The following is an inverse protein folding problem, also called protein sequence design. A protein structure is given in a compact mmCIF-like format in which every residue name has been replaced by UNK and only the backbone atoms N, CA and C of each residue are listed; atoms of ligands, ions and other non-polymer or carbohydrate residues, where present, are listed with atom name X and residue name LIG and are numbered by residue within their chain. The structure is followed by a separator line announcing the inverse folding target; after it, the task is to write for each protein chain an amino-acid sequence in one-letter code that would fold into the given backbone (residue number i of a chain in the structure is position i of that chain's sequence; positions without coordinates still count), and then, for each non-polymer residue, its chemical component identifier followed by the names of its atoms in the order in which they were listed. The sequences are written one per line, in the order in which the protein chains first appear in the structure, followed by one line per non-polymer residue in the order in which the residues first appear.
data_IF_445978632607
#
_entry.id   IF_445978632607
#
_cell.length_a   1.000
_cell.length_b   1.000
_cell.length_c   1.000
_cell.angle_alpha   90.00
_cell.angle_beta   90.00
_cell.angle_gamma   90.00
#
_symmetry.space_group_name_H-M   'P 1'
#
loop_
_entity.id
_entity.type
_entity.pdbx_description
1 polymer ?
#
# COMPACT_ATOMS: atom_id res chain seq x y z
N UNK A 1 17.17 14.82 -38.28
CA UNK A 1 17.02 13.50 -37.19
C UNK A 1 17.24 13.45 -35.90
N UNK A 2 16.28 14.11 -35.36
CA UNK A 2 16.93 14.07 -33.54
C UNK A 2 16.20 12.87 -33.35
N UNK A 3 16.60 11.74 -32.97
CA UNK A 3 16.56 10.85 -32.10
C UNK A 3 16.04 10.88 -30.98
N UNK A 4 14.75 10.84 -30.67
CA UNK A 4 13.93 11.35 -29.19
C UNK A 4 14.34 10.48 -27.83
N UNK A 5 15.65 11.18 -27.84
CA UNK A 5 15.99 10.92 -26.09
C UNK A 5 15.19 11.12 -24.71
N UNK A 6 13.56 11.93 -25.21
CA UNK A 6 12.79 11.87 -24.20
C UNK A 6 11.92 10.49 -24.03
N UNK A 7 11.68 10.01 -25.16
CA UNK A 7 11.23 8.66 -25.13
C UNK A 7 11.78 7.67 -24.07
N UNK A 8 13.38 7.72 -24.58
CA UNK A 8 14.48 6.01 -23.77
C UNK A 8 14.88 7.00 -22.26
N UNK A 9 14.28 7.85 -21.82
CA UNK A 9 14.38 8.72 -20.11
C UNK A 9 12.72 7.94 -19.99
N UNK A 10 12.12 8.36 -20.67
CA UNK A 10 10.29 8.03 -20.07
C UNK A 10 10.34 6.42 -19.73
N UNK A 11 10.87 5.69 -20.86
CA UNK A 11 10.75 4.37 -20.67
C UNK A 11 11.62 4.06 -18.96
N UNK A 12 12.89 4.25 -19.17
CA UNK A 12 13.49 4.29 -17.69
C UNK A 12 13.19 5.08 -16.68
N UNK A 13 12.25 6.07 -16.64
CA UNK A 13 11.44 6.25 -15.38
C UNK A 13 10.14 5.76 -15.27
N UNK A 14 9.66 5.07 -16.31
CA UNK A 14 8.69 3.90 -15.86
C UNK A 14 9.05 2.91 -15.49
N UNK A 15 9.88 2.20 -15.66
CA UNK A 15 10.45 0.88 -15.06
C UNK A 15 10.88 1.07 -13.56
N UNK A 16 10.88 1.93 -12.91
CA UNK A 16 11.42 2.82 -12.10
C UNK A 16 10.14 3.04 -10.84
N UNK A 17 8.43 3.09 -11.48
CA UNK A 17 7.89 3.46 -10.97
C UNK A 17 6.70 2.77 -11.08
N UNK A 18 6.50 1.63 -12.15
CA UNK A 18 5.58 0.41 -11.35
C UNK A 18 6.30 -0.87 -11.43
N UNK A 19 4.84 -1.48 -10.83
CA UNK A 19 5.08 -2.58 -10.42
C UNK A 19 4.26 -3.50 -10.01
N UNK A 20 4.33 -4.91 -10.31
CA UNK A 20 2.98 -5.79 -10.11
C UNK A 20 4.00 -6.59 -8.35
N UNK A 21 3.01 -7.24 -8.03
CA UNK A 21 3.51 -8.21 -7.14
C UNK A 21 3.10 -9.82 -7.53
N UNK A 22 4.49 -10.69 -7.35
CA UNK A 22 4.15 -11.93 -7.79
C UNK A 22 5.01 -12.92 -6.33
N UNK A 23 4.42 -13.33 -6.02
CA UNK A 23 4.33 -14.59 -4.32
C UNK A 23 5.61 -14.40 -3.34
N UNK A 24 4.29 -12.32 -3.38
CA UNK A 24 5.31 -11.52 -2.68
C UNK A 24 6.69 -10.72 -2.63
N UNK A 25 7.16 -11.08 -4.05
CA UNK A 25 8.26 -10.29 -4.49
C UNK A 25 7.49 -9.03 -5.64
N UNK A 26 8.41 -7.94 -5.16
CA UNK A 26 7.66 -6.86 -6.05
C UNK A 26 8.62 -6.97 -7.70
N UNK A 27 8.07 -7.06 -8.12
CA UNK A 27 8.28 -7.20 -10.01
C UNK A 27 8.55 -6.13 -10.96
N UNK A 28 9.45 -5.14 -11.02
CA UNK A 28 8.81 -4.10 -12.25
C UNK A 28 8.27 -4.60 -13.28
N UNK A 29 7.38 -3.33 -13.39
CA UNK A 29 6.39 -3.60 -14.78
C UNK A 29 6.28 -2.73 -15.36
N UNK A 30 6.81 -2.66 -16.69
CA UNK A 30 7.59 -1.83 -17.77
C UNK A 30 5.77 -1.75 -18.61
N UNK A 31 5.24 -2.42 -18.80
CA UNK A 31 3.83 -2.44 -19.60
C UNK A 31 2.68 -1.76 -18.54
N UNK A 32 2.41 -0.93 -19.39
CA UNK A 32 1.41 -0.03 -18.39
C UNK A 32 -0.27 -1.02 -18.38
N UNK A 33 -0.55 -1.51 -19.45
CA UNK A 33 -1.45 -2.00 -19.52
C UNK A 33 -2.11 -3.25 -19.06
N UNK A 34 -0.34 -3.85 -19.02
CA UNK A 34 -0.33 -5.36 -18.10
C UNK A 34 -0.22 -4.77 -16.47
N UNK A 35 0.28 -3.62 -16.09
CA UNK A 35 -0.07 -2.95 -15.08
C UNK A 35 -1.57 -2.98 -14.48
N UNK A 36 -2.11 -1.92 -15.15
CA UNK A 36 -3.32 -2.05 -15.24
C UNK A 36 -4.46 -2.98 -15.08
N UNK A 37 -4.10 -3.74 -15.54
CA UNK A 37 -4.61 -5.35 -15.62
C UNK A 37 -4.57 -6.04 -14.10
N UNK A 38 -3.29 -5.95 -14.39
CA UNK A 38 -3.25 -6.71 -12.84
C UNK A 38 -3.52 -5.69 -11.13
N UNK A 39 -3.76 -4.55 -11.39
CA UNK A 39 -4.53 -3.69 -10.48
C UNK A 39 -5.87 -3.90 -10.15
N UNK A 40 -6.63 -3.96 -11.44
CA UNK A 40 -7.99 -4.61 -11.97
C UNK A 40 -8.10 -5.61 -11.63
N UNK A 41 -7.49 -6.52 -11.36
CA UNK A 41 -7.86 -8.30 -11.19
C UNK A 41 -7.87 -8.15 -9.36
N UNK A 42 -7.76 -7.45 -9.11
CA UNK A 42 -7.49 -7.22 -7.67
C UNK A 42 -9.24 -6.53 -7.09
N UNK A 43 -9.44 -5.66 -7.45
CA UNK A 43 -10.27 -4.30 -7.35
C UNK A 43 -12.04 -5.63 -7.17
N UNK A 44 -11.71 -6.69 -8.16
CA UNK A 44 -12.95 -7.77 -7.63
C UNK A 44 -13.07 -8.39 -6.09
N UNK A 45 -12.56 -8.46 -5.46
CA UNK A 45 -12.48 -8.54 -4.10
C UNK A 45 -11.83 -10.39 -3.91
N UNK A 46 -10.78 -10.78 -5.33
CA UNK A 46 -10.06 -11.71 -5.08
C UNK A 46 -8.36 -11.46 -4.52
N UNK A 47 -7.73 -9.82 -3.80
CA UNK A 47 -7.14 -9.42 -4.16
C UNK A 47 -5.62 -9.87 -3.73
N UNK A 48 -5.01 -9.37 -4.68
CA UNK A 48 -2.66 -9.50 -4.67
C UNK A 48 -2.17 -8.58 -4.21
N UNK A 49 -3.06 -7.38 -3.70
CA UNK A 49 -2.74 -6.21 -3.65
C UNK A 49 -2.49 -5.99 -1.71
N UNK A 50 -3.78 -6.71 -1.20
CA UNK A 50 -3.97 -6.78 0.23
C UNK A 50 -2.84 -7.69 1.09
N UNK A 51 -2.35 -7.43 1.44
CA UNK A 51 -0.81 -7.96 1.97
C UNK A 51 -1.19 -8.18 3.93
N UNK A 52 -1.94 -7.39 4.11
CA UNK A 52 -2.61 -7.56 5.73
C UNK A 52 -3.84 -6.74 6.03
N UNK A 53 -4.72 -7.52 7.01
CA UNK A 53 -6.14 -6.61 7.40
C UNK A 53 -6.31 -7.00 8.86
N UNK A 54 -6.00 -6.29 9.82
CA UNK A 54 -6.84 -6.58 11.16
C UNK A 54 -7.80 -5.82 11.72
N UNK A 55 -8.49 -6.16 12.32
CA UNK A 55 -9.81 -5.43 12.76
C UNK A 55 -9.88 -5.40 14.42
N UNK A 56 -9.37 -4.08 15.32
CA UNK A 56 -8.96 -3.77 16.42
C UNK A 56 -10.11 -2.78 17.23
N UNK A 57 -10.95 -3.52 17.65
CA UNK A 57 -11.90 -2.13 18.81
C UNK A 57 -12.62 -1.05 17.63
N UNK A 58 -13.31 -1.80 16.60
CA UNK A 58 -13.50 -0.69 15.64
C UNK A 58 -12.38 0.07 14.71
N UNK A 59 -11.21 -0.10 14.64
CA UNK A 59 -10.22 0.34 13.78
C UNK A 59 -10.16 -0.78 13.01
N UNK A 60 -9.49 -0.38 11.61
CA UNK A 60 -9.16 -1.17 10.76
C UNK A 60 -7.58 -0.99 10.51
N UNK A 61 -6.82 -1.81 10.61
CA UNK A 61 -5.50 -1.46 10.16
C UNK A 61 -5.26 -2.51 9.07
N UNK A 62 -4.70 -1.67 7.87
CA UNK A 62 -4.72 -2.36 6.27
C UNK A 62 -3.18 -2.40 6.12
N UNK A 63 -2.57 -3.14 5.73
CA UNK A 63 -1.44 -3.23 4.67
C UNK A 63 -1.85 -4.02 3.26
N UNK A 64 -0.92 -2.34 2.08
CA UNK A 64 -1.43 -2.87 1.04
C UNK A 64 -0.33 -2.42 -0.15
N UNK A 65 -0.24 -3.68 -1.28
CA UNK A 65 0.64 -3.23 -2.37
C UNK A 65 0.43 -1.70 -3.00
N UNK A 66 1.14 -0.99 -3.29
CA UNK A 66 0.76 0.05 -3.82
C UNK A 66 0.53 -0.12 -5.90
N UNK A 67 1.44 -0.78 -6.32
CA UNK A 67 1.47 -0.80 -7.84
C UNK A 67 2.47 0.38 -7.82
N UNK A 68 2.81 1.17 -7.19
CA UNK A 68 3.38 2.76 -7.78
C UNK A 68 4.18 3.00 -6.70
N UNK A 69 5.79 2.91 -7.12
CA UNK A 69 6.43 3.68 -6.37
C UNK A 69 6.61 5.21 -5.68
N UNK A 70 5.89 5.07 -4.15
CA UNK A 70 5.89 6.08 -3.29
C UNK A 70 6.36 7.30 -2.78
N UNK A 71 8.24 6.34 -3.18
CA UNK A 71 9.40 7.49 -3.17
C UNK A 71 9.72 8.45 -4.17
N UNK A 72 8.79 9.78 -4.25
CA UNK A 72 8.75 10.59 -5.09
C UNK A 72 9.97 11.82 -4.84
N UNK A 73 10.31 11.24 -3.59
CA UNK A 73 11.82 12.64 -3.52
C UNK A 73 12.94 11.71 -4.24
N UNK A 74 13.02 10.61 -4.78
CA UNK A 74 13.76 9.80 -5.16
C UNK A 74 15.14 9.07 -4.18
N UNK A 75 14.87 9.72 -3.30
CA UNK A 75 16.14 9.28 -2.36
C UNK A 75 15.95 8.15 -1.35
N UNK A 76 16.82 7.43 -1.53
CA UNK A 76 16.65 5.75 -0.86
C UNK A 76 15.67 4.95 -1.90
N UNK A 77 15.63 4.29 -0.65
CA UNK A 77 14.78 2.58 -1.59
C UNK A 77 13.26 2.85 -2.27
N UNK A 78 12.80 2.06 -3.56
CA UNK A 78 11.64 2.42 -3.31
C UNK A 78 10.42 1.71 -2.19
N UNK A 79 9.57 2.79 -2.44
CA UNK A 79 8.14 2.78 -1.26
C UNK A 79 7.10 1.80 -1.95
N UNK A 80 7.02 1.01 -1.83
CA UNK A 80 5.68 0.13 -2.65
C UNK A 80 4.52 -0.56 -1.66
N UNK A 81 4.81 -0.87 -0.12
CA UNK A 81 3.78 -0.92 0.66
C UNK A 81 2.93 0.09 1.44
N UNK A 82 2.06 0.69 1.92
CA UNK A 82 1.39 0.97 2.59
C UNK A 82 0.22 0.67 3.95
N UNK A 83 1.05 1.13 5.26
CA UNK A 83 0.21 0.65 6.13
C UNK A 83 -0.83 1.69 6.84
N UNK A 84 -1.80 1.91 6.84
CA UNK A 84 -2.85 2.95 6.97
C UNK A 84 -3.87 2.53 8.15
N UNK A 85 -4.42 3.23 8.84
CA UNK A 85 -5.36 3.24 9.98
C UNK A 85 -6.86 3.64 10.16
N UNK A 86 -8.03 2.81 9.77
CA UNK A 86 -9.24 3.26 9.36
C UNK A 86 -10.29 3.49 10.57
N UNK A 87 -10.86 4.19 10.93
CA UNK A 87 -11.92 4.19 11.89
C UNK A 87 -13.20 4.07 11.31
N UNK A 88 -13.95 2.65 11.65
CA UNK A 88 -15.77 2.94 10.88
C UNK A 88 -16.46 3.91 11.49
N UNK A 89 -16.69 5.00 10.67
CA UNK A 89 -17.72 5.59 10.95
C UNK A 89 -19.26 5.57 11.18
N UNK A 90 -19.36 5.84 12.61
CA UNK A 90 -20.67 5.35 13.11
C UNK A 90 -22.02 5.90 12.51
N UNK A 91 -21.15 6.88 11.51
CA UNK A 91 -22.95 7.39 10.82
C UNK A 91 -23.28 6.50 9.84
N UNK A 92 -22.54 6.15 8.74
CA UNK A 92 -23.12 5.74 7.51
C UNK A 92 -21.93 4.23 7.00
N UNK A 93 -21.48 3.57 8.08
CA UNK A 93 -20.42 2.42 7.77
C UNK A 93 -19.41 2.55 7.01
N UNK A 94 -18.97 3.68 6.92
CA UNK A 94 -17.84 3.96 6.07
C UNK A 94 -16.58 3.97 6.77
N UNK A 95 -15.55 3.76 6.39
CA UNK A 95 -13.89 3.65 6.96
C UNK A 95 -13.37 5.04 6.61
N UNK A 96 -13.26 5.92 7.68
CA UNK A 96 -12.17 7.37 7.70
C UNK A 96 -10.65 7.13 8.05
N UNK A 97 -10.51 7.51 7.32
CA UNK A 97 -8.31 7.03 7.20
C UNK A 97 -8.28 8.48 8.78
N UNK A 98 -7.31 7.41 9.49
CA UNK A 98 -6.91 8.51 10.69
C UNK A 98 -5.57 9.04 10.27
N UNK A 99 -5.09 10.38 10.52
CA UNK A 99 -3.57 10.56 10.02
C UNK A 99 -2.95 10.74 10.99
N UNK A 100 -2.97 9.41 11.78
CA UNK A 100 -1.84 8.42 13.04
C UNK A 100 -0.88 8.00 12.40
N UNK A 101 -0.90 7.66 11.07
CA UNK A 101 0.71 7.38 10.95
C UNK A 101 -0.01 6.62 9.30
N UNK A 102 0.37 7.11 7.96
CA UNK A 102 0.77 6.29 7.14
C UNK A 102 2.76 6.11 7.20
N UNK A 103 2.41 5.37 7.09
CA UNK A 103 4.06 3.89 7.10
C UNK A 103 4.25 3.45 5.81
N UNK A 104 5.60 3.31 5.45
CA UNK A 104 5.56 2.70 3.85
C UNK A 104 6.22 1.96 3.68
N UNK A 105 6.65 1.46 3.21
CA UNK A 105 7.78 0.13 3.07
C UNK A 105 8.41 -0.01 1.81
N UNK A 106 9.44 -0.89 1.96
CA UNK A 106 9.97 -1.18 0.35
C UNK A 106 9.83 -2.64 -0.31
N UNK A 107 9.79 -3.38 1.04
CA UNK A 107 9.41 -5.00 1.12
C UNK A 107 8.05 -5.42 1.92
N UNK A 108 7.57 -6.25 0.92
CA UNK A 108 6.87 -6.73 1.70
C UNK A 108 7.07 -7.32 3.32
N UNK A 109 8.10 -8.02 3.59
CA UNK A 109 8.44 -8.57 4.71
C UNK A 109 8.47 -7.14 6.28
N UNK A 110 8.85 -5.91 5.55
CA UNK A 110 9.28 -4.98 6.49
C UNK A 110 7.67 -4.65 6.65
N UNK A 111 7.12 -5.02 5.81
CA UNK A 111 5.32 -4.04 5.85
C UNK A 111 4.28 -5.11 6.70
N UNK A 112 4.93 -6.11 6.53
CA UNK A 112 3.83 -7.71 7.64
C UNK A 112 4.88 -6.54 8.67
N UNK A 113 5.89 -6.31 9.10
CA UNK A 113 6.74 -6.29 10.76
C UNK A 113 5.55 -5.42 11.04
N UNK A 114 5.81 -3.90 10.18
CA UNK A 114 5.17 -2.54 10.43
C UNK A 114 3.89 -2.55 10.71
N UNK A 115 3.16 -3.77 9.79
CA UNK A 115 2.08 -3.88 10.00
C UNK A 115 1.55 -4.41 11.70
N UNK A 116 2.22 -5.48 12.49
CA UNK A 116 2.47 -5.88 13.81
C UNK A 116 2.18 -4.76 14.63
N UNK A 117 3.97 -3.64 14.59
CA UNK A 117 3.87 -2.63 15.22
C UNK A 117 2.61 -1.46 15.11
N UNK A 118 1.87 -1.39 14.14
CA UNK A 118 0.77 -0.70 13.95
C UNK A 118 -0.50 -0.99 14.61
N UNK A 119 -0.84 -2.21 14.89
CA UNK A 119 -1.99 -3.41 15.55
C UNK A 119 -1.31 -2.88 16.82
N UNK A 120 -0.44 -3.01 17.33
CA UNK A 120 -0.02 -3.33 18.57
C UNK A 120 0.04 -1.52 18.92
N UNK A 121 0.16 -0.53 18.32
CA UNK A 121 0.02 0.95 18.74
C UNK A 121 -1.25 1.32 19.14
N UNK A 122 -2.12 0.89 17.78
CA UNK A 122 -3.84 1.00 18.28
C UNK A 122 -4.29 0.33 18.84
N UNK A 123 -3.65 -1.05 19.70
CA UNK A 123 -4.59 -1.56 20.89
C UNK A 123 -4.06 -1.03 22.37
N UNK A 124 -2.84 -0.58 22.19
CA UNK A 124 -2.30 0.27 23.54
C UNK A 124 -3.03 1.78 23.41
N UNK A 125 -2.98 2.31 22.43
CA UNK A 125 -3.40 3.78 22.42
C UNK A 125 -5.17 3.99 22.63
N UNK A 126 -5.97 2.81 22.46
CA UNK A 126 -7.51 2.67 22.26
C UNK A 126 -7.60 1.77 23.90
N UNK A 127 -6.80 1.49 24.85
CA UNK A 127 -8.15 1.05 25.79
C UNK A 127 -9.07 0.89 26.38
N UNK A 128 -10.05 0.19 25.82
CA UNK A 128 -11.39 0.03 26.42
C UNK A 128 -12.32 1.09 25.57
N UNK A 129 -12.18 1.23 24.26
CA UNK A 129 -13.13 1.90 23.33
C UNK A 129 -14.48 1.16 23.43
N UNK A 130 -15.68 2.29 23.88
CA UNK A 130 -17.33 1.92 23.67
C UNK A 130 -17.58 0.91 22.84
N UNK A 131 -16.43 1.01 22.13
CA UNK A 131 -17.32 -0.33 20.72
C UNK A 131 -16.61 -1.94 20.65
N UNK A 132 -15.92 -1.94 21.91
CA UNK A 132 -14.66 -2.87 22.15
C UNK A 132 -15.97 -4.18 22.67
N UNK A 133 -16.60 -3.79 22.28
CA UNK A 133 -18.04 -5.16 22.98
C UNK A 133 -18.52 -6.13 22.00
#
# INVERSE_FOLDING_TARGET
METDQSRGKFNEWRDKCLAILDNGSVVPCSDQSEWVEWMREDSLGAGNHLIAEDVIQGFYVVTEFLGINQNVSGTGPPLWFETMVFRQSAQNGLRVKIEYGIVRYSTQADALAGHAIICDKVKRMFPGHPWAG
#
